data_IF_049143582595
#
_entry.id   IF_049143582595
#
_cell.length_a   1.000
_cell.length_b   1.000
_cell.length_c   1.000
_cell.angle_alpha   90.00
_cell.angle_beta   90.00
_cell.angle_gamma   90.00
#
_symmetry.space_group_name_H-M   'P 1'
#
loop_
_entity.id
_entity.type
_entity.pdbx_description
1 polymer ?
#
# COMPACT_ATOMS: atom_id res chain seq x y z
N UNK A 1 -4.00 5.19 -9.81
CA UNK A 1 -3.14 4.93 -8.89
C UNK A 1 -2.01 4.02 -9.26
N UNK A 2 -0.94 4.04 -8.54
CA UNK A 2 0.22 3.51 -8.85
C UNK A 2 -0.29 1.99 -8.11
N UNK A 3 0.40 0.84 -9.05
CA UNK A 3 0.51 -0.35 -8.32
C UNK A 3 1.71 -1.39 -8.40
N UNK A 4 2.38 -2.19 -7.30
CA UNK A 4 3.29 -2.95 -7.53
C UNK A 4 2.59 -4.06 -7.29
N UNK A 5 3.05 -5.27 -7.62
CA UNK A 5 2.88 -6.35 -7.89
C UNK A 5 4.07 -7.12 -7.14
N UNK A 6 3.31 -8.18 -6.53
CA UNK A 6 4.23 -8.67 -5.08
C UNK A 6 3.86 -10.07 -5.12
N UNK A 7 5.24 -10.73 -4.92
CA UNK A 7 4.51 -11.99 -4.61
C UNK A 7 3.83 -12.77 -3.30
N UNK A 8 3.26 -13.93 -3.16
CA UNK A 8 3.18 -14.24 -1.87
C UNK A 8 4.00 -15.09 -1.38
N UNK A 9 3.99 -14.98 -0.05
CA UNK A 9 3.10 -14.33 0.88
C UNK A 9 3.75 -13.09 1.42
N UNK A 10 4.52 -12.37 0.70
CA UNK A 10 4.91 -10.83 1.17
C UNK A 10 3.87 -9.81 0.77
N UNK A 11 2.99 -9.78 -0.33
CA UNK A 11 1.82 -9.01 -0.65
C UNK A 11 0.65 -9.04 0.70
N UNK A 12 0.71 -9.85 1.24
CA UNK A 12 0.08 -10.53 2.35
C UNK A 12 0.53 -10.09 3.57
N UNK A 13 1.43 -10.38 4.00
CA UNK A 13 2.60 -9.72 5.04
C UNK A 13 2.41 -8.40 5.11
N UNK A 14 2.35 -7.46 3.89
CA UNK A 14 2.20 -6.33 3.68
C UNK A 14 0.87 -5.70 4.43
N UNK A 15 -0.03 -6.49 3.23
CA UNK A 15 -1.14 -5.66 3.59
C UNK A 15 -1.90 -6.10 5.07
N UNK A 16 -1.37 -6.76 6.04
CA UNK A 16 -2.08 -7.17 7.92
C UNK A 16 -1.00 -5.78 8.53
N UNK A 17 0.07 -5.20 7.49
CA UNK A 17 1.22 -4.47 8.71
C UNK A 17 2.36 -5.12 9.01
N UNK A 18 2.59 -6.35 8.91
CA UNK A 18 3.75 -7.41 9.49
C UNK A 18 4.67 -6.21 8.96
N UNK A 19 4.77 -6.50 7.44
CA UNK A 19 5.95 -6.09 6.61
C UNK A 19 5.90 -4.81 6.30
N UNK A 20 6.53 -3.91 6.44
CA UNK A 20 6.84 -2.44 6.30
C UNK A 20 7.24 -1.66 5.15
N UNK A 21 8.25 -2.50 4.87
CA UNK A 21 9.22 -2.47 3.67
C UNK A 21 9.47 -3.80 2.68
N UNK A 22 8.82 -3.12 1.60
CA UNK A 22 8.75 -3.92 0.30
C UNK A 22 10.36 -3.68 -0.26
N UNK A 23 11.19 -5.16 -0.23
CA UNK A 23 12.90 -4.71 -0.83
C UNK A 23 12.64 -5.40 -2.16
N UNK A 24 13.52 -4.39 -3.39
CA UNK A 24 13.85 -4.23 -5.03
C UNK A 24 15.14 -3.68 -5.08
N UNK A 25 15.39 -4.33 -6.23
CA UNK A 25 16.54 -4.14 -7.25
C UNK A 25 16.47 -2.82 -7.49
N UNK A 26 15.83 -1.72 -7.91
CA UNK A 26 15.65 -0.79 -8.47
C UNK A 26 14.60 0.17 -7.61
N UNK A 27 15.43 1.82 -7.66
CA UNK A 27 14.57 2.79 -7.05
C UNK A 27 13.26 3.14 -7.90
N UNK A 28 12.58 4.19 -7.08
CA UNK A 28 11.42 5.17 -7.83
C UNK A 28 11.56 6.50 -6.95
N UNK A 29 11.31 7.53 -7.59
CA UNK A 29 11.18 8.45 -6.95
C UNK A 29 9.55 9.14 -7.36
N UNK A 30 8.74 7.73 -7.21
CA UNK A 30 7.00 8.07 -6.83
C UNK A 30 7.07 8.09 -5.37
N UNK A 31 6.19 8.97 -5.01
CA UNK A 31 5.82 8.97 -3.19
C UNK A 31 4.24 9.11 -3.71
N UNK A 32 3.51 8.95 -2.41
CA UNK A 32 2.08 8.56 -2.43
C UNK A 32 1.46 7.48 -2.73
N UNK A 33 -0.02 7.31 -2.82
CA UNK A 33 -0.82 6.39 -2.60
C UNK A 33 -0.25 5.02 -3.89
N UNK A 34 -0.49 3.77 -3.34
CA UNK A 34 -0.10 2.35 -4.23
C UNK A 34 -0.75 1.44 -3.95
N UNK A 35 -1.37 0.95 -5.02
CA UNK A 35 -2.05 -0.43 -4.62
C UNK A 35 -1.41 -1.83 -4.46
N UNK A 36 -0.92 -2.81 -3.57
CA UNK A 36 -0.54 -3.68 -3.34
C UNK A 36 -1.39 -5.54 -4.31
N UNK A 37 -0.94 -5.53 -5.19
CA UNK A 37 -1.20 -5.81 -5.99
C UNK A 37 -0.79 -7.65 -5.61
N UNK A 38 -1.65 -8.58 -5.01
CA UNK A 38 -1.05 -10.06 -5.02
C UNK A 38 -0.44 -10.83 -6.52
N UNK A 39 0.53 -11.31 -6.62
CA UNK A 39 1.03 -11.98 -7.74
C UNK A 39 0.64 -13.20 -8.10
N UNK A 40 -0.22 -13.02 -9.42
CA UNK A 40 -1.61 -14.17 -9.84
C UNK A 40 -0.27 -15.92 -9.80
N UNK A 41 0.87 -15.64 -10.01
CA UNK A 41 2.17 -17.07 -9.69
C UNK A 41 1.82 -17.75 -8.27
N UNK A 42 1.73 -18.87 -8.02
CA UNK A 42 2.31 -19.60 -7.29
C UNK A 42 3.08 -19.27 -6.35
N UNK A 43 2.99 -19.31 -4.84
CA UNK A 43 4.41 -19.06 -4.47
C UNK A 43 5.25 -19.96 -4.72
N UNK A 44 6.68 -20.08 -4.91
CA UNK A 44 7.43 -20.96 -4.83
C UNK A 44 7.69 -21.56 -3.43
N UNK A 45 8.18 -22.94 -3.38
CA UNK A 45 8.92 -23.46 -2.03
C UNK A 45 9.14 -22.52 -1.64
N UNK A 46 8.68 -22.12 -0.14
CA UNK A 46 9.64 -21.16 0.32
C UNK A 46 10.87 -21.55 1.13
N UNK A 47 11.83 -21.40 1.11
CA UNK A 47 13.14 -21.63 2.51
C UNK A 47 12.36 -21.73 3.47
N UNK A 48 12.88 -23.31 4.33
CA UNK A 48 12.64 -23.24 5.64
C UNK A 48 12.62 -22.06 6.43
N UNK A 49 13.88 -21.36 6.62
CA UNK A 49 14.03 -20.06 7.21
C UNK A 49 12.83 -19.07 7.39
N UNK A 50 11.94 -19.05 6.07
CA UNK A 50 11.32 -17.73 5.96
C UNK A 50 9.61 -18.23 5.80
N UNK A 51 9.32 -19.92 6.05
CA UNK A 51 8.55 -20.65 6.43
C UNK A 51 8.33 -20.39 8.12
N UNK A 52 9.13 -20.70 8.94
CA UNK A 52 9.35 -20.17 10.32
C UNK A 52 9.26 -19.04 10.65
N UNK A 53 10.19 -18.01 9.76
CA UNK A 53 9.42 -16.49 10.63
C UNK A 53 7.80 -16.30 9.98
N UNK A 54 7.62 -16.81 9.25
CA UNK A 54 6.37 -16.70 9.30
C UNK A 54 5.38 -16.80 9.80
N UNK A 55 5.96 -18.51 10.56
CA UNK A 55 4.66 -19.06 11.64
C UNK A 55 5.17 -18.01 13.43
N UNK A 56 6.51 -17.42 13.34
CA UNK A 56 6.72 -16.72 14.67
C UNK A 56 6.00 -15.31 14.43
N UNK A 57 5.57 -15.11 13.13
CA UNK A 57 4.85 -13.79 13.42
C UNK A 57 3.60 -14.08 12.82
N UNK A 58 3.01 -15.18 12.64
CA UNK A 58 1.51 -15.15 12.57
C UNK A 58 0.77 -15.19 13.71
N UNK A 59 1.23 -15.98 14.57
CA UNK A 59 0.63 -15.83 15.92
C UNK A 59 0.65 -14.28 16.54
N UNK A 60 1.16 -13.13 16.08
CA UNK A 60 1.58 -12.10 16.51
C UNK A 60 0.52 -11.24 15.65
N UNK A 61 0.59 -11.33 14.58
CA UNK A 61 -0.45 -10.54 13.54
C UNK A 61 -2.18 -11.45 14.23
N UNK A 62 -3.19 -10.47 14.89
CA UNK A 62 -4.46 -10.78 14.87
C UNK A 62 -4.90 -11.70 13.62
N UNK A 63 -6.22 -12.52 14.33
CA UNK A 63 -6.13 -13.68 13.35
C UNK A 63 -7.25 -12.82 12.17
N UNK A 64 -7.33 -11.50 12.35
CA UNK A 64 -7.89 -11.04 11.06
C UNK A 64 -7.48 -10.84 9.77
N UNK A 65 -6.12 -11.39 9.34
CA UNK A 65 -5.04 -10.94 8.40
C UNK A 65 -5.18 -11.73 7.94
N UNK A 66 -4.50 -13.41 8.35
CA UNK A 66 -3.71 -14.41 7.66
C UNK A 66 -4.15 -15.80 8.35
N UNK A 67 -4.84 -16.11 7.65
CA UNK A 67 -4.54 -17.99 8.28
C UNK A 67 -3.51 -18.41 7.63
N UNK A 68 -2.45 -18.11 7.75
CA UNK A 68 -1.02 -18.06 7.47
C UNK A 68 -0.49 -19.90 7.65
N UNK A 69 -1.73 -20.68 7.96
CA UNK A 69 -1.48 -22.17 8.23
C UNK A 69 -2.22 -22.39 6.17
N UNK A 70 -2.23 -21.83 5.39
CA UNK A 70 -3.23 -22.33 4.31
C UNK A 70 -2.33 -20.99 3.40
N UNK A 71 -1.25 -20.98 2.94
CA UNK A 71 -0.13 -20.08 2.01
C UNK A 71 -1.32 -20.75 0.35
N UNK A 72 -2.06 -21.56 0.38
CA UNK A 72 -2.37 -21.90 -0.85
C UNK A 72 -3.87 -21.14 -1.22
N UNK A 73 -4.22 -20.65 0.09
CA UNK A 73 -5.76 -20.50 0.17
C UNK A 73 -5.35 -18.07 0.34
N UNK A 74 -4.28 -17.55 0.04
CA UNK A 74 -3.64 -16.85 0.02
C UNK A 74 -4.31 -16.14 -1.13
N UNK A 75 -5.02 -14.60 -1.47
CA UNK A 75 -5.75 -14.14 -2.59
C UNK A 75 -4.38 -14.00 -3.77
N UNK A 76 -4.53 -14.35 -4.84
CA UNK A 76 -3.71 -14.16 -6.04
C UNK A 76 -4.40 -13.35 -7.11
N UNK A 77 -3.44 -12.80 -7.69
CA UNK A 77 -4.02 -11.72 -9.17
C UNK A 77 -5.07 -10.76 -9.12
N UNK A 78 -5.09 -10.23 -7.49
CA UNK A 78 -6.21 -9.61 -6.67
C UNK A 78 -4.73 -8.04 -6.50
N UNK A 79 -5.87 -6.98 -6.24
CA UNK A 79 -5.34 -6.16 -5.37
C UNK A 79 -6.04 -6.34 -4.09
N UNK A 80 -4.96 -6.45 -2.91
CA UNK A 80 -5.43 -6.70 -1.77
C UNK A 80 -5.42 -5.89 -0.66
N UNK A 81 -4.68 -4.75 -0.89
CA UNK A 81 -4.39 -3.20 0.22
C UNK A 81 -3.84 -2.69 -0.71
N UNK A 82 -4.14 -1.43 -0.05
CA UNK A 82 -3.48 0.02 -0.66
C UNK A 82 -2.88 0.70 0.43
N UNK A 83 -1.76 1.34 0.12
CA UNK A 83 -0.54 1.37 1.17
C UNK A 83 -0.49 3.21 0.75
N UNK A 84 0.44 4.01 1.60
CA UNK A 84 1.12 4.97 0.87
C UNK A 84 2.80 4.69 1.24
N UNK A 85 3.59 4.61 -0.58
CA UNK A 85 4.75 4.85 -0.50
C UNK A 85 5.50 6.06 0.15
N UNK A 86 5.55 6.32 1.02
CA UNK A 86 6.59 7.40 1.94
C UNK A 86 7.76 7.62 1.56
N UNK A 87 8.55 6.62 1.79
CA UNK A 87 10.11 6.95 1.23
C UNK A 87 10.90 5.90 0.57
N UNK A 88 11.91 5.71 -0.14
CA UNK A 88 12.90 4.85 -0.68
C UNK A 88 13.94 5.00 0.03
N UNK A 89 14.55 4.04 0.85
CA UNK A 89 15.88 3.90 0.98
C UNK A 89 16.88 3.19 0.09
N UNK A 90 17.88 3.37 0.19
CA UNK A 90 19.11 2.82 -0.42
C UNK A 90 19.85 1.61 0.57
N UNK A 91 19.86 0.44 0.40
CA UNK A 91 20.19 -0.80 1.23
C UNK A 91 21.97 -0.65 0.98
N UNK A 92 22.59 -0.04 2.47
CA UNK A 92 24.19 -0.07 1.93
C UNK A 92 25.01 -0.81 2.76
N UNK A 93 26.23 -1.61 2.72
CA UNK A 93 26.69 -2.07 4.05
C UNK A 93 27.31 -1.16 5.16
N UNK A 94 27.46 -1.52 6.41
CA UNK A 94 27.84 -0.22 7.08
C UNK A 94 29.20 -1.34 7.92
N UNK A 95 30.43 -1.01 7.59
CA UNK A 95 31.58 -1.59 7.85
C UNK A 95 32.19 -1.41 9.39
N UNK A 96 30.88 -0.71 10.05
CA UNK A 96 31.53 -0.08 11.59
C UNK A 96 30.52 -1.24 12.48
N UNK A 97 29.66 -2.05 11.92
CA UNK A 97 28.83 -3.09 12.64
C UNK A 97 28.40 -4.17 11.97
N UNK A 98 29.17 -4.38 10.85
CA UNK A 98 28.36 -5.73 10.13
C UNK A 98 27.04 -6.21 10.29
N UNK A 99 26.44 -4.88 10.06
CA UNK A 99 25.07 -5.36 9.80
C UNK A 99 24.94 -4.24 8.67
N UNK A 100 23.58 -4.64 7.55
CA UNK A 100 23.37 -3.75 6.82
C UNK A 100 22.49 -2.78 7.18
N UNK A 101 22.49 -1.41 6.74
CA UNK A 101 21.88 -0.30 7.40
C UNK A 101 20.88 0.40 5.99
N UNK A 102 19.86 1.32 6.07
CA UNK A 102 19.33 1.42 4.65
C UNK A 102 19.38 3.09 5.09
N UNK A 103 19.98 3.76 4.35
CA UNK A 103 19.86 4.86 4.30
C UNK A 103 19.30 5.92 2.98
N UNK A 104 19.01 6.95 3.84
CA UNK A 104 18.22 7.57 3.12
C UNK A 104 18.99 8.57 1.82
N UNK A 105 19.44 8.25 0.62
CA UNK A 105 20.24 8.20 0.05
C UNK A 105 19.59 9.39 -1.32
N UNK A 106 19.46 10.52 -1.38
CA UNK A 106 18.71 11.44 -2.93
C UNK A 106 19.14 10.13 -4.18
N UNK A 107 17.89 10.11 -5.11
CA UNK A 107 18.09 9.21 -6.11
C UNK A 107 18.64 10.38 -6.88
N UNK A 108 19.82 9.92 -7.50
CA UNK A 108 20.81 10.23 -8.09
C UNK A 108 22.26 10.58 -7.84
N UNK A 109 21.98 10.50 -6.59
CA UNK A 109 23.38 10.17 -5.60
C UNK A 109 24.02 9.24 -5.08
N UNK A 110 23.82 7.69 -5.90
CA UNK A 110 24.53 6.51 -5.69
C UNK A 110 25.82 6.63 -5.94
N UNK A 111 26.24 7.11 -7.32
CA UNK A 111 27.79 7.72 -7.92
C UNK A 111 28.47 7.77 -6.51
N UNK A 112 28.29 8.58 -5.55
CA UNK A 112 28.84 9.07 -4.22
C UNK A 112 29.36 7.86 -3.45
N UNK A 113 28.39 6.55 -3.51
CA UNK A 113 28.22 5.53 -2.52
C UNK A 113 29.53 4.92 -2.64
N UNK A 114 30.40 4.96 -3.79
CA UNK A 114 31.39 4.33 -3.72
C UNK A 114 32.77 4.23 -2.73
N UNK A 115 32.73 5.56 -2.17
CA UNK A 115 33.79 6.60 -1.58
C UNK A 115 33.44 5.87 -0.38
N UNK A 116 34.82 5.06 0.46
CA UNK A 116 34.73 4.91 2.14
C UNK A 116 34.60 5.79 3.26
N UNK A 117 34.09 6.98 2.45
CA UNK A 117 34.72 8.20 2.86
C UNK A 117 33.80 9.00 2.52
N UNK A 118 32.29 8.51 1.66
CA UNK A 118 31.19 9.08 1.91
C UNK A 118 30.89 9.76 2.57
N UNK A 119 30.44 11.46 2.64
CA UNK A 119 29.80 12.04 3.71
C UNK A 119 28.29 11.19 4.10
N UNK A 120 28.11 11.91 5.63
CA UNK A 120 26.73 11.40 6.09
C UNK A 120 25.98 11.91 5.59
N UNK A 121 25.43 11.22 4.66
CA UNK A 121 24.04 11.96 3.62
C UNK A 121 22.48 11.29 4.48
N UNK A 122 22.06 12.25 5.29
CA UNK A 122 20.80 12.44 6.19
C UNK A 122 20.68 10.76 6.70
N UNK A 123 19.33 10.37 6.83
CA UNK A 123 18.89 9.93 8.37
C UNK A 123 19.00 8.13 7.53
N UNK A 124 19.24 7.37 8.48
CA UNK A 124 19.44 6.18 8.56
C UNK A 124 18.83 5.10 9.34
N UNK A 125 18.24 4.40 9.12
CA UNK A 125 17.82 2.77 10.05
C UNK A 125 18.03 1.62 10.10
N UNK A 126 18.58 1.19 10.85
CA UNK A 126 18.53 -0.70 10.55
C UNK A 126 17.50 -0.85 10.79
N UNK A 127 17.13 -2.05 9.93
CA UNK A 127 16.09 -2.84 9.66
C UNK A 127 15.73 -3.85 10.91
N UNK A 128 14.76 -4.07 11.73
CA UNK A 128 14.18 -5.37 12.76
C UNK A 128 14.97 -6.37 12.47
N UNK A 129 15.17 -7.15 12.93
CA UNK A 129 15.18 -8.74 12.51
C UNK A 129 13.96 -9.36 11.54
N UNK A 130 12.83 -8.81 12.18
CA UNK A 130 11.79 -9.27 11.28
C UNK A 130 11.89 -9.16 9.77
N UNK A 131 11.76 -7.54 9.59
CA UNK A 131 11.73 -7.24 8.56
C UNK A 131 13.16 -7.25 7.37
N UNK A 132 14.12 -7.76 8.44
CA UNK A 132 15.85 -8.83 7.68
C UNK A 132 15.41 -10.23 7.57
N UNK A 133 14.58 -10.67 7.94
CA UNK A 133 13.73 -12.28 8.12
C UNK A 133 12.70 -12.19 6.87
N UNK A 134 12.14 -11.25 6.52
CA UNK A 134 11.32 -11.07 5.95
C UNK A 134 11.23 -10.62 4.26
N UNK A 135 12.63 -9.59 4.25
CA UNK A 135 12.79 -9.16 3.07
C UNK A 135 14.59 -9.84 2.61
N UNK A 136 14.88 -9.40 1.27
CA UNK A 136 15.79 -9.21 0.89
C UNK A 136 16.93 -7.48 0.77
N UNK A 137 17.51 -8.22 1.96
CA UNK A 137 18.38 -6.57 2.33
C UNK A 137 19.92 -6.87 1.93
N UNK A 138 20.39 -7.36 0.85
CA UNK A 138 21.34 -7.02 0.26
C UNK A 138 22.01 -5.90 -0.18
N UNK A 139 23.24 -5.10 0.15
CA UNK A 139 23.47 -4.39 -0.14
C UNK A 139 23.50 -3.99 -1.78
N UNK A 140 23.09 -2.20 -2.63
CA UNK A 140 22.61 -2.01 -3.37
C UNK A 140 21.15 -2.20 -4.13
N UNK A 141 20.55 -3.05 -3.22
CA UNK A 141 18.68 -3.07 -2.78
C UNK A 141 18.66 -1.95 -2.38
N UNK A 142 16.49 -1.54 -2.85
CA UNK A 142 15.93 -0.46 -2.25
C UNK A 142 15.24 -0.96 -1.26
N UNK A 143 14.88 -0.53 -0.07
CA UNK A 143 13.66 -0.54 0.20
C UNK A 143 12.60 0.42 0.48
N UNK A 144 11.62 0.06 0.01
CA UNK A 144 10.23 0.72 -0.09
C UNK A 144 9.88 1.19 0.62
N UNK A 145 9.45 1.72 2.06
CA UNK A 145 8.52 2.17 2.53
C UNK A 145 7.23 2.38 2.90
N UNK A 146 6.54 1.23 3.10
CA UNK A 146 4.75 1.77 3.26
C UNK A 146 4.52 2.27 4.25
N UNK A 147 3.30 3.02 4.08
CA UNK A 147 2.62 3.34 5.49
C UNK A 147 1.22 3.49 5.30
N UNK A 148 0.47 3.56 6.35
CA UNK A 148 -1.39 3.68 6.27
C UNK A 148 -1.70 2.84 5.28
N UNK A 149 -1.25 1.55 5.63
CA UNK A 149 -1.86 0.08 4.76
C UNK A 149 -3.61 0.07 4.98
N UNK A 150 -4.17 -0.44 4.23
CA UNK A 150 -5.81 -0.21 4.00
C UNK A 150 -5.83 -1.86 3.69
N UNK A 151 -6.12 -2.85 4.39
CA UNK A 151 -6.20 -3.96 3.97
C UNK A 151 -7.92 -3.84 2.96
N UNK A 152 -7.87 -4.63 2.19
CA UNK A 152 -8.98 -4.82 1.49
C UNK A 152 -9.84 -6.20 1.92
N UNK A 153 -10.92 -5.85 2.26
CA UNK A 153 -11.41 -7.27 2.94
C UNK A 153 -12.04 -8.40 1.46
N UNK A 154 -12.50 -7.69 1.01
CA UNK A 154 -12.27 -7.98 -1.02
C UNK A 154 -11.46 -7.89 -1.55
N UNK A 155 -10.76 -8.74 -1.97
CA UNK A 155 -9.62 -8.91 -3.31
C UNK A 155 -9.85 -8.66 -4.81
N UNK A 156 -9.65 -7.51 -5.06
CA UNK A 156 -9.93 -6.56 -6.63
C UNK A 156 -9.21 -7.29 -7.75
N UNK A 157 -9.70 -8.38 -8.22
CA UNK A 157 -9.06 -9.27 -9.65
C UNK A 157 -8.60 -8.12 -10.20
N UNK A 158 -7.05 -8.08 -10.42
CA UNK A 158 -6.33 -7.21 -11.62
C UNK A 158 -5.46 -8.02 -12.53
N UNK A 159 -5.06 -7.86 -13.42
CA UNK A 159 -3.76 -8.40 -14.04
C UNK A 159 -2.39 -7.35 -13.65
N UNK A 160 -1.86 -8.33 -12.97
CA UNK A 160 -0.49 -7.90 -12.53
C UNK A 160 0.54 -7.26 -13.48
N UNK A 161 0.77 -6.16 -13.23
CA UNK A 161 2.54 -5.71 -14.50
C UNK A 161 3.22 -5.68 -13.87
N UNK A 162 4.80 -6.01 -14.32
CA UNK A 162 6.35 -5.90 -13.80
C UNK A 162 6.24 -3.85 -13.46
N UNK A 163 7.55 -3.86 -12.60
CA UNK A 163 7.58 -2.60 -11.87
C UNK A 163 6.45 -2.10 -11.13
N UNK A 164 6.21 -0.57 -11.31
CA UNK A 164 5.35 0.10 -10.67
C UNK A 164 4.15 0.36 -12.12
N UNK A 165 3.51 -0.04 -12.22
CA UNK A 165 2.33 0.36 -13.32
C UNK A 165 1.09 1.16 -12.71
N UNK A 166 0.37 1.57 -13.79
CA UNK A 166 -0.89 2.37 -13.75
C UNK A 166 -2.25 1.20 -12.89
N UNK A 167 -3.13 1.24 -12.17
CA UNK A 167 -4.33 0.62 -12.00
C UNK A 167 -5.14 1.51 -12.30
N UNK A 168 -6.17 1.59 -13.09
CA UNK A 168 -7.11 2.72 -14.03
C UNK A 168 -8.53 1.91 -13.69
N UNK A 169 -8.98 0.90 -12.94
CA UNK A 169 -10.01 0.41 -12.66
C UNK A 169 -10.62 0.76 -11.28
N UNK A 170 -10.20 1.61 -10.67
CA UNK A 170 -11.22 2.49 -9.64
C UNK A 170 -11.45 3.70 -9.22
N UNK A 171 -11.88 4.28 -8.71
CA UNK A 171 -12.14 5.76 -8.13
C UNK A 171 -11.49 5.51 -6.40
N UNK A 172 -10.26 6.44 -6.73
CA UNK A 172 -9.79 6.58 -5.01
C UNK A 172 -10.17 7.61 -4.73
N UNK A 173 -11.13 7.49 -3.78
CA UNK A 173 -11.82 8.45 -2.59
C UNK A 173 -10.82 8.65 -1.06
N UNK A 174 -10.14 9.97 -1.25
CA UNK A 174 -9.51 10.18 -0.21
C UNK A 174 -10.51 11.04 1.11
N UNK A 175 -11.00 10.90 2.06
CA UNK A 175 -11.51 11.12 3.03
C UNK A 175 -11.40 12.38 3.63
N UNK A 176 -11.99 13.61 3.48
CA UNK A 176 -11.61 14.92 3.66
C UNK A 176 -12.42 15.69 5.00
N UNK A 177 -13.33 15.06 5.76
CA UNK A 177 -13.92 15.60 6.64
C UNK A 177 -15.13 15.01 6.62
N UNK A 178 -16.25 15.64 7.17
CA UNK A 178 -18.06 15.43 6.85
C UNK A 178 -18.78 16.84 6.91
N UNK A 179 -19.69 16.91 5.89
CA UNK A 179 -20.56 17.95 6.36
C UNK A 179 -21.50 18.02 6.95
N UNK A 180 -21.50 19.75 7.02
CA UNK A 180 -22.81 19.96 8.23
C UNK A 180 -24.12 19.07 8.17
N UNK A 181 -24.46 17.92 7.45
CA UNK A 181 -25.01 16.92 8.04
C UNK A 181 -24.80 15.62 8.23
N UNK A 182 -23.18 15.79 8.74
CA UNK A 182 -22.45 14.74 9.26
C UNK A 182 -22.36 13.79 8.19
N UNK A 183 -22.18 13.95 6.94
CA UNK A 183 -21.91 13.32 5.91
C UNK A 183 -20.91 12.83 4.84
N UNK A 184 -20.19 11.78 5.19
CA UNK A 184 -18.67 11.91 5.01
C UNK A 184 -18.37 12.57 3.27
N UNK A 185 -17.19 13.80 3.35
CA UNK A 185 -16.52 13.99 2.08
C UNK A 185 -15.71 13.71 2.08
N UNK A 186 -15.18 13.20 0.18
CA UNK A 186 -14.15 12.54 -0.40
C UNK A 186 -13.59 13.36 -1.40
N UNK A 187 -12.39 13.70 -1.75
CA UNK A 187 -11.87 13.64 -2.64
C UNK A 187 -10.98 12.96 -3.52
N UNK A 188 -11.25 12.86 -5.21
CA UNK A 188 -10.66 12.06 -5.91
C UNK A 188 -9.36 12.71 -6.39
N UNK A 189 -8.46 11.79 -7.49
CA UNK A 189 -7.27 12.23 -7.33
C UNK A 189 -7.12 13.62 -8.69
N UNK A 190 -8.07 13.94 -9.26
CA UNK A 190 -8.66 15.20 -10.03
C UNK A 190 -9.41 16.35 -9.00
N UNK A 191 -9.06 16.08 -7.63
CA UNK A 191 -9.44 16.93 -7.27
C UNK A 191 -11.11 17.04 -6.86
N UNK A 192 -11.53 16.43 -7.56
CA UNK A 192 -13.25 16.59 -6.97
C UNK A 192 -14.06 15.95 -6.37
N UNK A 193 -14.91 16.52 -5.39
CA UNK A 193 -15.33 16.03 -4.43
C UNK A 193 -16.56 15.50 -4.94
N UNK A 194 -16.46 14.35 -3.41
CA UNK A 194 -17.86 13.31 -3.36
C UNK A 194 -18.20 13.47 -2.40
N UNK A 195 -19.73 12.86 -2.02
CA UNK A 195 -20.22 13.02 -0.66
C UNK A 195 -20.86 11.30 -0.66
N UNK A 196 -20.70 10.70 0.10
CA UNK A 196 -21.73 9.50 0.24
C UNK A 196 -22.81 9.97 1.22
N UNK A 197 -24.06 9.96 0.75
CA UNK A 197 -24.89 10.60 1.49
C UNK A 197 -25.80 9.72 1.85
N UNK A 198 -25.74 8.24 1.53
CA UNK A 198 -26.47 7.11 2.92
C UNK A 198 -25.02 6.24 3.30
N UNK A 199 -24.03 7.10 3.82
CA UNK A 199 -23.27 6.50 4.70
C UNK A 199 -23.32 4.91 5.64
N UNK A 200 -24.55 4.62 6.04
CA UNK A 200 -24.89 3.24 6.54
C UNK A 200 -25.28 2.08 5.73
N UNK A 201 -25.99 2.39 4.15
CA UNK A 201 -26.48 1.75 3.26
C UNK A 201 -25.51 0.20 3.31
N UNK A 202 -25.95 -0.56 3.42
CA UNK A 202 -26.00 -2.36 3.41
C UNK A 202 -25.17 -2.26 2.12
N UNK A 203 -26.15 -2.09 0.96
CA UNK A 203 -25.75 -2.16 -0.28
C UNK A 203 -24.49 -1.29 -1.17
N UNK A 204 -24.10 -0.86 -0.02
CA UNK A 204 -22.89 0.06 -0.50
C UNK A 204 -22.70 1.36 -0.64
N UNK A 205 -21.92 2.51 -1.07
CA UNK A 205 -21.49 3.50 -1.05
C UNK A 205 -22.66 4.36 -1.85
N UNK A 206 -23.49 5.60 -1.37
CA UNK A 206 -24.01 6.19 -2.26
C UNK A 206 -23.35 7.66 -2.18
N UNK A 207 -22.78 7.67 -3.04
CA UNK A 207 -21.92 8.48 -3.47
C UNK A 207 -22.84 9.40 -4.82
N UNK A 208 -22.51 10.88 -4.38
CA UNK A 208 -22.86 11.74 -5.35
C UNK A 208 -21.76 12.94 -5.69
N UNK A 209 -21.70 13.58 -6.40
CA UNK A 209 -20.51 14.49 -6.97
C UNK A 209 -21.17 15.71 -5.95
N UNK A 210 -19.96 17.00 -5.88
CA UNK A 210 -20.13 17.69 -5.14
C UNK A 210 -19.58 19.05 -6.07
N UNK A 211 -20.06 20.42 -6.43
CA UNK A 211 -19.61 21.00 -7.61
C UNK A 211 -18.85 22.12 -6.85
N UNK A 212 -19.49 23.12 -5.91
CA UNK A 212 -18.59 24.35 -5.28
C UNK A 212 -18.29 23.97 -3.53
N UNK A 213 -19.26 23.40 -2.81
CA UNK A 213 -19.21 23.61 -1.15
C UNK A 213 -19.35 22.09 -0.89
N UNK A 214 -18.87 21.09 -0.82
CA UNK A 214 -18.56 20.14 -0.34
C UNK A 214 -19.24 19.38 0.81
N UNK A 215 -19.17 20.82 2.14
CA UNK A 215 -19.14 20.91 3.37
C UNK A 215 -20.77 21.79 3.64
N UNK A 216 -21.07 21.95 2.69
CA UNK A 216 -22.51 22.88 2.98
C UNK A 216 -23.38 22.81 1.98
N UNK A 217 -23.14 22.44 0.62
CA UNK A 217 -23.55 22.38 -0.33
C UNK A 217 -24.48 20.86 -0.42
N UNK A 218 -25.73 20.86 -1.00
CA UNK A 218 -26.67 19.79 -1.47
C UNK A 218 -25.83 18.96 -2.66
N UNK A 219 -25.64 17.70 -2.56
CA UNK A 219 -25.19 16.70 -3.20
C UNK A 219 -25.80 16.83 -4.86
N UNK A 220 -25.03 17.40 -5.84
CA UNK A 220 -25.37 17.19 -7.24
C UNK A 220 -25.88 15.86 -8.23
N UNK A 221 -24.69 15.06 -8.65
CA UNK A 221 -25.34 14.12 -9.66
C UNK A 221 -24.82 12.50 -9.00
N UNK A 222 -25.79 11.86 -8.91
CA UNK A 222 -25.36 10.40 -8.25
C UNK A 222 -24.50 9.88 -9.05
N UNK A 223 -23.13 9.11 -8.74
CA UNK A 223 -22.31 8.89 -9.38
C UNK A 223 -22.46 7.41 -10.11
N UNK A 224 -23.76 6.72 -9.61
CA UNK A 224 -24.22 5.83 -10.61
C UNK A 224 -24.88 6.07 -12.18
N UNK A 225 -25.00 7.35 -12.40
CA UNK A 225 -25.58 7.93 -13.42
C UNK A 225 -24.77 8.79 -14.36
N UNK A 226 -23.14 8.32 -13.98
CA UNK A 226 -21.92 9.25 -14.39
C UNK A 226 -21.11 8.08 -15.65
N UNK A 227 -21.21 7.92 -16.61
CA UNK A 227 -20.95 6.86 -16.97
C UNK A 227 -19.57 6.74 -17.08
N UNK A 228 -19.32 7.85 -17.20
CA UNK A 228 -17.17 7.72 -16.34
C UNK A 228 -16.94 6.96 -15.68
N UNK A 229 -17.47 6.58 -14.46
CA UNK A 229 -17.25 6.19 -13.34
C UNK A 229 -18.21 4.86 -13.04
N UNK A 230 -19.44 4.45 -14.13
CA UNK A 230 -20.01 3.23 -14.04
C UNK A 230 -19.43 1.62 -13.61
N UNK A 231 -18.32 1.57 -14.47
CA UNK A 231 -17.52 0.01 -14.09
C UNK A 231 -16.64 0.59 -13.19
N UNK A 232 -15.92 1.44 -12.26
CA UNK A 232 -14.70 1.95 -11.68
C UNK A 232 -15.44 1.39 -10.25
N UNK A 233 -14.22 0.58 -10.00
CA UNK A 233 -14.28 0.06 -8.38
C UNK A 233 -14.08 1.52 -7.76
N UNK A 234 -14.59 1.38 -6.42
CA UNK A 234 -14.69 2.36 -5.67
C UNK A 234 -13.26 2.04 -4.96
N UNK A 235 -12.80 2.98 -4.15
CA UNK A 235 -11.69 2.52 -3.07
C UNK A 235 -11.49 4.04 -2.44
N UNK A 236 -11.23 3.51 -1.32
CA UNK A 236 -11.66 4.30 -0.20
C UNK A 236 -9.95 4.65 0.54
N UNK A 237 -9.83 5.85 0.85
CA UNK A 237 -8.05 5.81 1.82
C UNK A 237 -8.65 6.93 3.27
N UNK A 238 -8.47 6.64 4.33
CA UNK A 238 -7.89 4.99 4.57
C UNK A 238 -9.35 4.08 4.26
N UNK A 239 -10.22 4.36 4.94
CA UNK A 239 -11.64 3.78 4.67
C UNK A 239 -12.35 4.29 4.61
N UNK A 240 -13.59 3.92 3.96
CA UNK A 240 -15.21 4.10 3.84
C UNK A 240 -15.47 4.18 5.47
N UNK A 241 -15.74 5.58 5.63
CA UNK A 241 -16.48 6.37 6.71
C UNK A 241 -17.91 6.12 6.92
N UNK A 242 -18.60 4.76 7.78
CA UNK A 242 -19.51 4.35 7.84
C UNK A 242 -20.54 4.94 8.98
N UNK A 243 -19.70 5.57 10.32
CA UNK A 243 -20.47 6.17 11.07
C UNK A 243 -20.07 4.95 12.56
N UNK A 244 -19.35 4.30 12.27
CA UNK A 244 -18.93 3.15 13.34
C UNK A 244 -17.96 4.43 14.73
N UNK A 245 -19.04 4.31 15.63
CA UNK A 245 -18.67 4.70 16.87
C UNK A 245 -17.59 4.03 17.23
#
# INVERSE_FOLDING_TARGET
MKAITIWQPWASLIACGTKKYETRSWPTKYRGPIAIHAAAKEPRTLPQEVREALRRYAEHVGQNCLKLGQLDELPRGAIIATAELVNVWHIVYNPGTDVDVARNIPIGAESLTKDKHAPDFGDYFVPTEQEMELGDWTPGRYAWELQNVNFLPEPIPAKGKQGLWNWEACLLLRHKGRDSWDRPVYEDESGKLWKDVEPRASDGPKLCSALYNAFDGEPDTPLEVMERYKDKTIVFIPKRDTWTW
#
